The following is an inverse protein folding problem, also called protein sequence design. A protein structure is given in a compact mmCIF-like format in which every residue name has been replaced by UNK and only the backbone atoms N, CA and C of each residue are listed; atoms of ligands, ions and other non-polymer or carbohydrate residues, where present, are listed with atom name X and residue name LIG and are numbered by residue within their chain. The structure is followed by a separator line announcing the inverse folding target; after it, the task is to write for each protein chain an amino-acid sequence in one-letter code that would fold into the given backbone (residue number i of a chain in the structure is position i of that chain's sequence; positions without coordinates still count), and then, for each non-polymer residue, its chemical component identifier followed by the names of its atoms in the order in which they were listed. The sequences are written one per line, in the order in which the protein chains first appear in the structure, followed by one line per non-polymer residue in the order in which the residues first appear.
data_IF_877331254606
#
_entry.id   IF_877331254606
#
_cell.length_a   1.000
_cell.length_b   1.000
_cell.length_c   1.000
_cell.angle_alpha   90.00
_cell.angle_beta   90.00
_cell.angle_gamma   90.00
#
_symmetry.space_group_name_H-M   'P 1'
#
loop_
_entity.id
_entity.type
_entity.pdbx_description
1 polymer ?
#
# COMPACT_ATOMS: atom_id res chain seq x y z
N UNK A 1 3.37 -10.43 -5.34
CA UNK A 1 4.99 -10.03 -5.44
C UNK A 1 5.24 -8.92 -6.45
N UNK A 2 4.35 -9.30 -7.90
CA UNK A 2 4.19 -8.25 -8.60
C UNK A 2 4.42 -6.26 -8.42
N UNK A 3 2.96 -6.10 -7.65
CA UNK A 3 2.68 -5.24 -6.82
C UNK A 3 3.64 -4.32 -6.24
N UNK A 4 4.45 -5.49 -5.22
CA UNK A 4 5.63 -5.07 -4.36
C UNK A 4 6.85 -4.95 -5.33
N UNK A 5 7.06 -5.66 -6.47
CA UNK A 5 7.93 -5.13 -6.73
C UNK A 5 8.13 -4.12 -7.65
N UNK A 6 7.08 -3.74 -8.27
CA UNK A 6 6.61 -2.25 -8.92
C UNK A 6 6.45 -1.22 -7.73
N UNK A 7 5.36 -1.66 -6.70
CA UNK A 7 5.19 -0.17 -6.26
C UNK A 7 7.00 -0.21 -5.82
N UNK A 8 7.68 -1.25 -4.83
CA UNK A 8 9.64 -0.87 -4.88
C UNK A 8 10.12 0.44 -5.17
N UNK A 9 9.67 0.99 -6.70
CA UNK A 9 10.28 2.04 -7.26
C UNK A 9 9.58 2.92 -7.74
N UNK A 10 8.26 2.97 -6.62
CA UNK A 10 7.32 4.04 -6.92
C UNK A 10 6.81 4.92 -5.93
N UNK A 11 7.77 4.28 -5.07
CA UNK A 11 7.23 4.75 -3.73
C UNK A 11 7.87 6.36 -3.58
N UNK A 12 6.79 7.21 -3.08
CA UNK A 12 6.78 8.67 -2.65
C UNK A 12 7.86 9.42 -1.86
N UNK A 13 8.93 10.27 -2.27
CA UNK A 13 9.72 10.46 -1.71
C UNK A 13 9.89 10.64 -0.38
N UNK A 14 8.46 10.55 0.93
CA UNK A 14 8.70 11.44 1.66
C UNK A 14 8.88 9.94 2.40
N UNK A 15 8.44 8.75 2.31
CA UNK A 15 8.29 7.06 2.22
C UNK A 15 9.62 6.68 2.28
N UNK A 16 10.15 6.94 1.17
CA UNK A 16 11.69 6.38 1.24
C UNK A 16 12.67 7.18 2.38
N UNK A 17 12.70 8.14 2.53
CA UNK A 17 12.87 9.22 3.46
C UNK A 17 12.13 8.82 4.82
N UNK A 18 11.33 8.09 5.35
CA UNK A 18 11.02 7.28 6.05
C UNK A 18 11.79 5.57 6.36
N UNK A 19 11.71 5.67 4.95
CA UNK A 19 12.52 3.96 5.35
C UNK A 19 14.04 4.31 5.80
N UNK A 20 14.80 5.17 4.54
CA UNK A 20 16.40 5.54 5.23
C UNK A 20 16.34 5.95 6.40
N UNK A 21 15.32 6.59 7.22
CA UNK A 21 15.54 6.83 8.61
C UNK A 21 15.29 5.73 9.44
N UNK A 22 14.19 4.85 9.25
CA UNK A 22 14.14 3.81 10.27
C UNK A 22 14.32 2.92 10.11
N UNK A 23 14.85 2.42 8.56
CA UNK A 23 15.27 1.14 8.13
C UNK A 23 16.57 0.24 9.40
N UNK A 24 17.40 1.28 9.55
CA UNK A 24 18.64 0.78 10.35
C UNK A 24 18.39 0.33 11.57
N UNK A 25 17.02 0.37 12.08
CA UNK A 25 16.59 -0.18 13.23
C UNK A 25 15.39 -1.08 13.45
N UNK A 26 14.92 -0.99 12.18
CA UNK A 26 13.38 -2.11 11.89
C UNK A 26 13.85 -2.64 10.99
N UNK A 27 15.00 -2.70 10.45
CA UNK A 27 15.59 -3.89 9.24
C UNK A 27 14.71 -3.93 8.40
N UNK A 28 15.20 -5.11 7.48
CA UNK A 28 14.67 -4.90 6.11
C UNK A 28 13.18 -4.74 5.83
N UNK A 29 12.26 -5.06 6.74
CA UNK A 29 11.19 -4.97 6.67
C UNK A 29 9.97 -3.80 6.75
N UNK A 30 11.14 -2.86 6.72
CA UNK A 30 10.23 -1.17 6.39
C UNK A 30 9.84 -1.09 5.35
N UNK A 31 10.55 -1.10 4.27
CA UNK A 31 10.54 -0.70 2.63
C UNK A 31 9.28 -1.50 1.97
N UNK A 32 9.35 -3.44 2.79
CA UNK A 32 7.91 -3.76 1.97
C UNK A 32 6.69 -3.60 2.95
N UNK A 33 6.98 -2.94 3.96
CA UNK A 33 5.90 -2.48 4.88
C UNK A 33 5.14 -1.11 4.48
N UNK A 34 6.13 -0.33 3.94
CA UNK A 34 5.68 0.89 3.47
C UNK A 34 5.18 1.14 2.00
N UNK A 35 5.75 0.10 1.16
CA UNK A 35 5.21 -0.14 -0.38
C UNK A 35 3.89 -0.68 0.02
N UNK A 36 3.44 -1.46 0.38
CA UNK A 36 2.09 -2.22 0.74
C UNK A 36 1.62 -1.28 1.21
N UNK A 37 1.47 -0.82 2.06
CA UNK A 37 0.74 0.28 2.84
C UNK A 37 0.14 1.13 2.07
N UNK A 38 1.24 1.89 1.00
CA UNK A 38 0.98 2.77 0.09
C UNK A 38 0.01 2.01 -0.89
N UNK A 39 0.47 0.57 -1.53
CA UNK A 39 -0.28 -0.14 -2.65
C UNK A 39 -1.49 -0.35 -2.17
N UNK A 40 -1.93 0.19 -0.95
CA UNK A 40 -3.03 -0.30 -0.12
C UNK A 40 -4.04 0.81 0.26
N UNK A 41 -3.38 2.29 0.32
CA UNK A 41 -4.33 3.25 0.77
C UNK A 41 -4.00 4.37 -0.07
N UNK A 42 -3.36 4.25 -1.44
CA UNK A 42 -3.19 5.35 -2.27
C UNK A 42 -5.04 4.60 -3.47
N UNK A 43 -5.55 5.40 -3.74
CA UNK A 43 -7.25 5.33 -4.44
C UNK A 43 -6.06 5.31 -5.81
N UNK A 44 -6.35 4.17 -6.66
CA UNK A 44 -5.77 3.70 -7.94
C UNK A 44 -6.76 4.81 -8.65
N UNK A 45 -7.84 5.24 -8.35
CA UNK A 45 -8.60 6.11 -9.39
C UNK A 45 -8.14 7.33 -9.75
N UNK A 46 -7.52 8.14 -8.76
CA UNK A 46 -6.79 9.28 -8.34
C UNK A 46 -5.14 9.15 -9.09
N UNK A 47 -4.62 8.24 -8.68
CA UNK A 47 -3.17 7.78 -9.49
C UNK A 47 -2.82 6.94 -10.20
N UNK A 48 -2.57 7.41 -11.39
CA UNK A 48 -2.16 6.66 -13.06
C UNK A 48 -1.62 5.69 -12.44
N UNK A 49 -0.12 5.58 -11.76
CA UNK A 49 1.11 4.84 -11.37
C UNK A 49 0.36 3.42 -10.94
N UNK A 50 -0.38 3.95 -9.80
CA UNK A 50 -1.30 3.06 -8.88
C UNK A 50 -2.16 1.79 -9.79
N UNK A 51 -2.83 3.08 -10.08
CA UNK A 51 -3.79 2.11 -11.44
C UNK A 51 -2.55 1.48 -12.45
N UNK A 52 -1.52 1.90 -12.88
CA UNK A 52 -1.05 0.42 -13.78
C UNK A 52 -0.32 -0.20 -12.77
N UNK A 53 -0.04 0.00 -11.65
CA UNK A 53 0.65 -1.77 -10.78
C UNK A 53 -0.52 -2.57 -10.75
N UNK A 54 -1.54 -2.44 -10.61
CA UNK A 54 -2.83 -3.05 -10.42
C UNK A 54 -3.22 -3.92 -11.62
N UNK A 55 -3.16 -3.22 -12.54
CA UNK A 55 -3.36 -3.64 -13.84
C UNK A 55 -2.14 -4.46 -14.47
N UNK A 56 -0.79 -4.37 -14.27
CA UNK A 56 0.29 -4.80 -14.81
C UNK A 56 0.28 -6.55 -13.90
N UNK A 57 -0.04 -6.20 -12.75
CA UNK A 57 -0.15 -7.42 -12.00
C UNK A 57 -1.38 -8.55 -11.99
N UNK A 58 -2.59 -7.86 -12.27
CA UNK A 58 -3.65 -8.51 -12.60
C UNK A 58 -3.60 -9.59 -14.49
N UNK A 59 -2.63 -8.47 -15.13
CA UNK A 59 -2.43 -8.39 -16.93
C UNK A 59 -1.92 -9.86 -16.62
N UNK A 60 -0.70 -9.56 -16.51
CA UNK A 60 0.46 -10.62 -15.97
C UNK A 60 0.22 -12.19 -14.97
N UNK A 61 -0.82 -11.94 -14.07
CA UNK A 61 -0.77 -13.02 -13.23
C UNK A 61 -2.14 -13.83 -14.16
N UNK A 62 -3.20 -13.29 -14.83
CA UNK A 62 -4.22 -13.51 -15.71
C UNK A 62 -3.31 -14.24 -17.07
N UNK A 63 -3.11 -13.29 -17.67
CA UNK A 63 -1.53 -14.58 -18.72
C UNK A 63 -1.58 -15.68 -18.32
N UNK A 64 -0.62 -16.08 -16.95
CA UNK A 64 -0.26 -17.08 -15.98
C UNK A 64 -1.49 -18.08 -16.10
N UNK A 65 -2.30 -17.70 -15.53
CA UNK A 65 -4.00 -18.61 -15.06
C UNK A 65 -4.41 -19.24 -16.40
N UNK A 66 -4.53 -18.43 -17.20
CA UNK A 66 -4.87 -18.71 -18.90
C UNK A 66 -6.56 -19.20 -18.71
N UNK A 67 -7.54 -19.10 -17.94
CA UNK A 67 -9.07 -19.27 -17.85
C UNK A 67 -9.32 -17.77 -17.07
N UNK A 68 -10.47 -17.83 -17.59
CA UNK A 68 -11.30 -16.52 -16.83
C UNK A 68 -11.42 -16.58 -15.36
N UNK A 69 -12.07 -17.68 -14.82
CA UNK A 69 -12.21 -18.52 -13.46
C UNK A 69 -10.96 -18.45 -12.93
N UNK A 70 -9.37 -18.73 -13.54
CA UNK A 70 -8.45 -18.75 -13.03
C UNK A 70 -7.79 -17.12 -12.52
N UNK A 71 -8.18 -16.15 -13.71
CA UNK A 71 -7.82 -14.79 -13.99
C UNK A 71 -8.58 -14.08 -12.61
N UNK A 72 -9.80 -14.57 -12.54
CA UNK A 72 -10.64 -13.79 -11.19
C UNK A 72 -9.96 -14.18 -9.67
N UNK A 73 -9.85 -15.61 -9.86
CA UNK A 73 -8.68 -16.25 -8.66
C UNK A 73 -7.13 -15.64 -8.66
N UNK A 74 -7.07 -15.25 -9.33
CA UNK A 74 -5.34 -14.35 -9.46
C UNK A 74 -5.33 -13.03 -9.36
N UNK A 75 -6.83 -12.38 -9.35
CA UNK A 75 -6.52 -11.17 -8.79
C UNK A 75 -7.21 -11.05 -7.66
N UNK A 76 -7.90 -12.26 -6.56
CA UNK A 76 -8.45 -12.54 -5.55
C UNK A 76 -7.07 -12.39 -4.68
N UNK A 77 -6.25 -13.48 -5.05
CA UNK A 77 -5.06 -14.18 -4.33
C UNK A 77 -4.13 -12.86 -4.72
N UNK A 78 -3.52 -12.20 -5.94
CA UNK A 78 -2.49 -11.48 -5.69
C UNK A 78 -3.41 -10.00 -4.53
N UNK A 79 -4.36 -9.79 -4.51
CA UNK A 79 -4.79 -8.51 -2.73
C UNK A 79 -4.93 -9.08 -2.38
N UNK A 80 -4.94 -10.28 -1.53
CA UNK A 80 -5.03 -11.18 -0.26
C UNK A 80 -3.60 -11.46 -0.15
N UNK A 81 -2.60 -12.01 -1.21
CA UNK A 81 -1.25 -11.78 -0.68
C UNK A 81 -0.75 -10.71 -0.38
N UNK A 82 -0.88 -9.24 -0.87
CA UNK A 82 -0.79 -8.13 -0.32
C UNK A 82 -0.99 -7.47 1.18
N UNK A 83 -2.49 -7.95 1.58
CA UNK A 83 -2.48 -7.90 2.63
C UNK A 83 -1.66 -9.34 3.94
N UNK A 84 -1.46 -10.73 3.64
CA UNK A 84 -1.00 -11.52 3.82
C UNK A 84 0.45 -10.82 4.19
N UNK A 85 1.45 -10.47 3.65
CA UNK A 85 2.94 -9.82 3.55
C UNK A 85 2.68 -8.93 3.98
N UNK A 86 1.78 -7.77 4.25
CA UNK A 86 1.67 -6.59 4.91
C UNK A 86 1.06 -6.78 6.81
N UNK A 87 0.50 -7.71 6.97
CA UNK A 87 0.63 -8.66 8.33
C UNK A 87 2.00 -9.33 9.21
N UNK A 88 2.58 -9.76 7.99
CA UNK A 88 3.84 -10.78 8.20
C UNK A 88 4.73 -9.88 8.46
N UNK A 89 4.83 -8.38 7.66
CA UNK A 89 6.18 -7.38 7.87
C UNK A 89 5.85 -6.41 8.92
N UNK A 90 4.33 -6.22 9.26
CA UNK A 90 3.88 -5.47 10.70
C UNK A 90 4.12 -6.21 11.91
N UNK A 91 4.25 -7.60 12.01
CA UNK A 91 4.73 -8.82 13.19
C UNK A 91 5.88 -8.63 13.27
N UNK A 92 6.57 -8.52 11.65
CA UNK A 92 8.09 -8.58 11.77
C UNK A 92 8.85 -7.72 12.37
N UNK A 93 8.16 -6.21 12.33
CA UNK A 93 8.60 -5.33 12.52
C UNK A 93 8.11 -4.78 14.36
N UNK A 94 7.13 -5.29 15.02
CA UNK A 94 6.58 -5.18 16.43
C UNK A 94 7.83 -6.83 17.32
N UNK A 95 8.09 -7.28 16.21
CA UNK A 95 9.19 -8.36 17.16
C UNK A 95 10.58 -7.91 16.96
N UNK A 96 10.95 -6.74 16.26
CA UNK A 96 12.11 -6.26 15.87
C UNK A 96 12.67 -5.33 17.24
N UNK A 97 10.99 -4.61 17.83
CA UNK A 97 11.66 -3.73 18.94
C UNK A 97 12.03 -2.65 18.27
N UNK A 98 11.36 -0.93 18.59
CA UNK A 98 11.95 -0.05 18.45
C UNK A 98 12.57 0.55 19.44
N UNK A 99 13.91 0.84 19.61
CA UNK A 99 14.77 1.54 20.96
C UNK A 99 14.41 2.67 20.42
N UNK A 100 13.70 3.73 20.91
CA UNK A 100 12.75 4.82 20.45
C UNK A 100 14.42 5.84 21.20
N UNK A 101 15.21 5.44 22.15
CA UNK A 101 16.08 6.25 23.03
C UNK A 101 17.48 6.16 22.06
N UNK A 102 17.45 5.71 20.51
CA UNK A 102 18.70 6.16 19.42
C UNK A 102 17.98 5.83 18.36
N UNK A 103 17.00 6.78 17.61
CA UNK A 103 16.61 7.07 16.29
C UNK A 103 17.79 7.51 16.15
N UNK A 104 18.58 7.46 14.35
CA UNK A 104 19.53 7.54 14.23
C UNK A 104 19.13 9.09 13.67
N UNK A 105 20.23 9.71 13.27
CA UNK A 105 20.29 11.23 12.37
C UNK A 105 19.35 10.96 11.48
N UNK A 106 18.79 12.32 11.16
CA UNK A 106 17.86 12.53 9.64
C UNK A 106 18.62 11.82 8.69
N UNK A 107 18.54 11.46 7.91
CA UNK A 107 19.45 11.08 6.21
C UNK A 107 19.63 12.45 6.06
N UNK A 108 21.09 12.49 5.21
CA UNK A 108 21.50 13.95 4.87
C UNK A 108 20.69 14.53 3.77
N UNK A 109 20.23 15.42 3.07
CA UNK A 109 19.47 15.80 1.89
C UNK A 109 18.02 15.63 2.20
N UNK A 110 17.97 14.82 3.03
CA UNK A 110 16.26 14.25 3.56
C UNK A 110 15.38 15.82 4.54
N UNK A 111 14.47 15.88 4.26
CA UNK A 111 13.73 17.49 4.93
C UNK A 111 12.71 16.73 6.11
N UNK A 112 12.24 16.78 7.32
CA UNK A 112 10.63 16.84 7.86
C UNK A 112 9.87 17.13 7.22
N UNK A 113 9.87 18.11 6.25
CA UNK A 113 8.65 18.61 5.27
C UNK A 113 8.22 17.64 4.64
N UNK A 114 9.35 16.72 3.50
CA UNK A 114 9.14 15.63 3.00
C UNK A 114 7.94 14.46 3.36
N UNK A 115 8.20 14.06 4.71
CA UNK A 115 7.26 13.37 5.81
C UNK A 115 6.01 13.62 5.95
N UNK A 116 6.16 14.97 5.94
CA UNK A 116 5.14 15.67 6.02
C UNK A 116 4.07 15.88 4.79
N UNK A 117 4.43 15.67 3.57
CA UNK A 117 3.67 15.44 2.87
C UNK A 117 3.11 13.87 2.25
N UNK A 118 3.33 12.74 2.98
CA UNK A 118 2.80 11.82 2.90
C UNK A 118 1.47 11.78 3.53
N UNK A 119 0.78 11.50 2.14
CA UNK A 119 -0.68 11.50 3.11
C UNK A 119 -1.54 10.93 4.36
N UNK A 120 -0.73 9.48 4.88
CA UNK A 120 -0.94 8.72 5.88
C UNK A 120 -0.34 9.76 7.40
N UNK A 121 0.81 10.75 6.76
CA UNK A 121 1.41 11.45 8.03
C UNK A 121 -0.05 12.67 8.03
N UNK A 122 -0.47 13.25 6.97
CA UNK A 122 -1.50 14.03 6.71
C UNK A 122 -2.40 13.62 7.80
N UNK A 123 -3.21 12.68 7.40
CA UNK A 123 -4.19 12.17 8.29
C UNK A 123 -4.15 11.72 9.58
N UNK A 124 -3.39 11.34 9.80
CA UNK A 124 -2.82 10.89 11.21
C UNK A 124 -2.85 12.28 11.77
N UNK A 125 -1.85 13.63 11.52
CA UNK A 125 -1.63 14.82 11.90
C UNK A 125 -2.89 15.37 12.06
N UNK A 126 -4.20 15.40 10.78
CA UNK A 126 -5.36 16.21 11.13
C UNK A 126 -6.33 15.30 11.89
N UNK A 127 -5.67 13.76 12.09
CA UNK A 127 -6.58 13.29 13.01
C UNK A 127 -6.07 13.20 14.63
N UNK A 128 -4.77 13.64 14.84
CA UNK A 128 -4.38 13.96 16.18
C UNK A 128 -4.78 15.46 16.80
N UNK A 129 -4.75 16.31 15.63
CA UNK A 129 -5.40 17.77 16.02
C UNK A 129 -6.94 17.60 15.83
N UNK A 130 -7.68 16.99 15.08
CA UNK A 130 -9.29 16.97 15.61
C UNK A 130 -9.57 16.71 16.93
N UNK A 131 -8.84 15.61 17.78
CA UNK A 131 -9.07 15.16 19.06
C UNK A 131 -8.49 16.20 19.72
N UNK A 132 -7.17 17.14 19.71
CA UNK A 132 -6.57 17.95 20.52
C UNK A 132 -7.26 19.02 20.42
N UNK A 133 -8.03 19.34 19.31
CA UNK A 133 -9.01 21.04 19.41
C UNK A 133 -9.94 20.07 19.98
N UNK A 134 -10.74 19.39 21.05
CA UNK A 134 -11.80 19.29 21.29
C UNK A 134 -13.13 19.59 19.94
N UNK A 135 -12.55 19.47 18.58
CA UNK A 135 -13.49 19.69 17.77
C UNK A 135 -14.43 17.86 17.10
N UNK A 136 -15.06 17.76 18.17
CA UNK A 136 -15.97 16.59 17.79
C UNK A 136 -16.88 17.01 16.91
N UNK A 137 -16.73 16.62 15.33
CA UNK A 137 -17.39 16.87 14.30
C UNK A 137 -17.40 14.75 15.13
N UNK A 138 -19.06 15.20 15.31
CA UNK A 138 -19.65 13.04 15.80
C UNK A 138 -18.76 12.29 14.57
N UNK A 139 -18.68 10.66 15.53
CA UNK A 139 -18.15 9.84 14.76
C UNK A 139 -19.24 9.37 13.77
N UNK A 140 -19.18 9.55 12.81
CA UNK A 140 -19.32 9.50 11.26
C UNK A 140 -19.97 7.96 10.84
N UNK A 141 -19.56 7.03 11.01
CA UNK A 141 -19.19 5.31 10.84
C UNK A 141 -19.64 5.59 9.35
N UNK A 142 -20.41 6.42 8.05
CA UNK A 142 -20.51 5.84 7.42
C UNK A 142 -19.83 7.13 5.99
N UNK A 143 -19.11 8.11 7.06
CA UNK A 143 -18.40 8.57 6.43
C UNK A 143 -16.93 8.01 6.22
N UNK A 144 -16.72 7.55 6.82
CA UNK A 144 -15.66 6.05 7.25
C UNK A 144 -15.66 4.95 6.39
N UNK A 145 -16.94 5.03 6.15
CA UNK A 145 -17.63 3.20 5.18
C UNK A 145 -17.05 3.71 3.93
N UNK A 146 -17.45 5.01 3.47
CA UNK A 146 -17.12 4.88 1.95
C UNK A 146 -15.59 5.00 1.66
N UNK A 147 -14.87 5.97 2.03
CA UNK A 147 -13.27 6.16 1.63
C UNK A 147 -13.06 4.25 1.75
N UNK A 148 -13.05 3.37 2.92
CA UNK A 148 -12.40 1.95 3.18
C UNK A 148 -13.15 1.67 2.58
N UNK A 149 -13.92 1.34 1.52
CA UNK A 149 -14.74 0.53 0.55
C UNK A 149 -13.73 1.10 -0.77
N UNK A 150 -13.72 2.05 -1.21
CA UNK A 150 -13.29 2.52 -1.95
C UNK A 150 -11.70 2.21 -2.35
N UNK A 151 -11.24 2.08 -1.03
CA UNK A 151 -9.32 1.94 -0.65
C UNK A 151 -9.20 0.14 -1.01
N UNK A 152 -10.42 -0.82 -0.24
CA UNK A 152 -10.38 -1.87 -0.36
C UNK A 152 -10.97 -2.57 -1.84
N UNK A 153 -11.94 -1.92 -2.04
CA UNK A 153 -12.77 -2.54 -3.42
C UNK A 153 -11.95 -1.92 -4.64
N UNK A 154 -11.59 -0.98 -4.93
CA UNK A 154 -10.56 -0.52 -6.25
C UNK A 154 -9.95 -1.09 -6.26
N UNK A 155 -8.93 -1.56 -5.84
CA UNK A 155 -7.48 -2.23 -5.90
C UNK A 155 -7.85 -4.14 -6.21
N UNK A 156 -9.11 -4.35 -5.70
CA UNK A 156 -9.54 -5.59 -6.14
C UNK A 156 -9.98 -6.14 -7.59
N UNK A 157 -11.16 -4.65 -7.67
CA UNK A 157 -11.96 -4.89 -9.15
C UNK A 157 -10.76 -4.48 -10.58
N UNK A 158 -10.05 -4.11 -10.09
CA UNK A 158 -8.52 -3.60 -11.07
C UNK A 158 -7.85 -4.56 -11.16
N UNK A 159 -7.30 -5.19 -10.37
CA UNK A 159 -6.47 -6.30 -10.67
C UNK A 159 -7.80 -7.22 -10.86
N UNK A 160 -8.80 -8.03 -10.78
CA UNK A 160 -9.48 -8.78 -11.03
C UNK A 160 -9.74 -8.54 -12.58
N UNK A 161 -10.39 -7.69 -12.68
CA UNK A 161 -11.01 -7.05 -14.55
C UNK A 161 -9.45 -7.29 -15.20
N UNK A 162 -8.72 -7.11 -15.23
CA UNK A 162 -7.32 -7.07 -15.43
C UNK A 162 -6.57 -8.44 -15.85
N UNK A 163 -6.67 -9.31 -14.88
CA UNK A 163 -6.16 -11.02 -14.14
C UNK A 163 -7.96 -11.58 -15.29
N UNK A 164 -8.75 -10.95 -15.77
CA UNK A 164 -9.96 -11.90 -16.53
C UNK A 164 -9.22 -11.43 -17.93
N UNK A 165 -9.27 -10.21 -17.98
CA UNK A 165 -8.67 -9.65 -19.29
C UNK A 165 -7.13 -10.53 -20.22
N UNK A 166 -6.56 -10.64 -19.18
CA UNK A 166 -4.86 -11.46 -19.33
C UNK A 166 -5.22 -12.79 -19.79
N UNK A 167 -6.18 -13.65 -19.27
CA UNK A 167 -6.37 -14.75 -19.27
C UNK A 167 -7.34 -15.41 -20.66
N UNK A 168 -8.04 -13.99 -20.74
CA UNK A 168 -8.52 -14.17 -22.34
C UNK A 168 -7.84 -13.45 -23.49
N UNK A 169 -6.35 -13.04 -23.41
CA UNK A 169 -5.59 -12.77 -24.37
C UNK A 169 -4.63 -14.02 -24.84
N UNK A 170 -4.52 -14.28 -23.24
CA UNK A 170 -3.45 -16.12 -24.04
C UNK A 170 -4.26 -17.28 -23.08
N UNK A 171 -5.44 -17.50 -23.69
CA UNK A 171 -6.30 -19.05 -23.84
C UNK A 171 -5.33 -19.80 -23.87
N UNK A 172 -5.23 -21.01 -22.38
CA UNK A 172 -4.40 -22.00 -22.11
C UNK A 172 -5.46 -23.04 -22.65
N UNK A 173 -5.38 -23.44 -23.98
CA UNK A 173 -6.39 -24.63 -24.76
C UNK A 173 -6.58 -25.83 -23.60
#
# INVERSE_FOLDING_TARGET
MIVLLAGWYTLPLGYNTIVEWLAPQLGNYMRPTLVLVNAMLVNPLNNWVMTAIWVIAGLVGGMIAGTKAGGFVVGLVTWLSCLGILVFCAVQLLMGGLSLGSLPPLPPGSSLVDVLTIPLVQSAITEVLALISGGGGGFDPVALILPLVVYFLVPIIIVTVAGVIGAVIRKKE
#
